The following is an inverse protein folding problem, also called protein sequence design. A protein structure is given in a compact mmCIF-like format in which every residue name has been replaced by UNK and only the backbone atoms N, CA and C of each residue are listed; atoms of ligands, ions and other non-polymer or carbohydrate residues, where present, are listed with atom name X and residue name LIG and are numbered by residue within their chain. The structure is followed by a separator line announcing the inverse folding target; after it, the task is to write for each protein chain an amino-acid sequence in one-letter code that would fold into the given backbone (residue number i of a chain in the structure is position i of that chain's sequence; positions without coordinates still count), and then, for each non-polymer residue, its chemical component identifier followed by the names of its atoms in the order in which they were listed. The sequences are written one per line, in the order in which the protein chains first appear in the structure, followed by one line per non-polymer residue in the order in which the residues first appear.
data_IF_501518211844
#
_entry.id   IF_501518211844
#
_cell.length_a   1.000
_cell.length_b   1.000
_cell.length_c   1.000
_cell.angle_alpha   90.00
_cell.angle_beta   90.00
_cell.angle_gamma   90.00
#
_symmetry.space_group_name_H-M   'P 1'
#
loop_
_entity.id
_entity.type
_entity.pdbx_description
1 polymer ?
#
# COMPACT_ATOMS: atom_id res chain seq x y z
N UNK A 1 10.52 -0.66 -12.53
CA UNK A 1 9.15 -1.25 -11.62
C UNK A 1 8.15 -0.39 -12.06
N UNK A 2 6.93 -1.18 -12.10
CA UNK A 2 5.54 -0.50 -12.04
C UNK A 2 4.77 -1.42 -11.45
N UNK A 3 4.51 -0.20 -10.44
CA UNK A 3 3.24 -0.81 -9.40
C UNK A 3 1.49 -0.25 -9.71
N UNK A 4 0.68 -1.10 -9.77
CA UNK A 4 -0.66 -0.25 -10.40
C UNK A 4 -1.60 -0.30 -9.83
N UNK A 5 -2.94 0.03 -9.46
CA UNK A 5 -3.44 -0.34 -8.35
C UNK A 5 -4.58 -0.26 -8.52
N UNK A 6 -5.65 -1.18 -8.41
CA UNK A 6 -7.19 -1.58 -8.58
C UNK A 6 -7.96 -0.17 -7.85
N UNK A 7 -9.04 0.07 -8.40
CA UNK A 7 -10.08 1.37 -7.88
C UNK A 7 -10.32 0.71 -6.80
N UNK A 8 -10.42 -0.59 -6.06
CA UNK A 8 -11.06 -1.10 -4.84
C UNK A 8 -10.05 -0.97 -3.81
N UNK A 9 -8.49 -1.19 -4.46
CA UNK A 9 -7.46 -1.29 -3.43
C UNK A 9 -7.44 0.31 -3.33
N UNK A 10 -7.50 1.29 -3.99
CA UNK A 10 -7.46 2.84 -3.96
C UNK A 10 -8.50 3.38 -3.19
N UNK A 11 -9.07 3.22 -2.62
CA UNK A 11 -10.61 3.39 -1.77
C UNK A 11 -10.12 2.70 -0.17
N UNK A 12 -9.36 1.46 -0.36
CA UNK A 12 -8.85 0.86 0.85
C UNK A 12 -7.84 1.83 1.25
N UNK A 13 -6.66 1.94 0.68
CA UNK A 13 -5.71 2.48 1.03
C UNK A 13 -5.90 4.44 1.32
N UNK A 14 -6.84 4.50 0.51
CA UNK A 14 -6.78 6.20 0.65
C UNK A 14 -7.59 6.02 2.29
N UNK A 15 -8.78 5.69 2.33
CA UNK A 15 -9.61 5.52 3.70
C UNK A 15 -8.35 5.39 4.93
N UNK A 16 -7.69 3.94 4.93
CA UNK A 16 -6.57 3.56 5.70
C UNK A 16 -5.93 4.99 5.91
N UNK A 17 -4.92 5.81 4.93
CA UNK A 17 -4.67 7.10 5.46
C UNK A 17 -5.44 7.91 5.55
N UNK A 18 -6.30 8.49 5.32
CA UNK A 18 -6.74 9.23 6.47
C UNK A 18 -7.58 9.65 7.36
N UNK A 19 -7.48 7.69 7.89
CA UNK A 19 -7.58 6.99 9.52
C UNK A 19 -6.44 7.49 10.12
N UNK A 20 -5.30 6.84 9.49
CA UNK A 20 -3.96 7.04 10.29
C UNK A 20 -3.87 8.32 10.42
N UNK A 21 -3.93 9.44 9.60
CA UNK A 21 -3.56 11.09 9.67
C UNK A 21 -4.03 11.66 10.77
N UNK A 22 -5.84 11.39 11.52
CA UNK A 22 -6.37 11.28 11.87
C UNK A 22 -5.53 11.27 13.75
N UNK A 23 -4.70 10.04 13.62
CA UNK A 23 -3.78 9.60 15.03
C UNK A 23 -2.89 10.10 15.05
N UNK A 24 -1.95 10.68 14.06
CA UNK A 24 -0.75 10.51 13.65
C UNK A 24 -0.68 11.52 12.29
N UNK A 25 -0.68 12.57 12.40
CA UNK A 25 -0.27 13.31 10.60
C UNK A 25 1.30 12.94 10.15
N UNK A 26 1.99 12.27 10.81
CA UNK A 26 3.09 11.53 9.76
C UNK A 26 2.99 9.87 9.66
N UNK A 27 1.60 9.92 10.10
CA UNK A 27 1.30 8.38 9.56
C UNK A 27 1.51 8.27 8.18
N UNK A 28 2.21 7.32 7.55
CA UNK A 28 2.00 6.75 5.49
C UNK A 28 1.97 5.28 5.86
N UNK A 29 0.98 5.22 5.49
CA UNK A 29 1.08 3.71 5.02
C UNK A 29 2.23 2.95 3.92
N UNK A 30 2.60 1.86 4.21
CA UNK A 30 4.42 1.08 4.11
C UNK A 30 3.38 -0.51 3.35
N UNK A 31 3.42 -1.08 2.25
CA UNK A 31 3.17 -1.92 1.67
C UNK A 31 4.43 -2.65 1.62
N UNK A 32 4.80 -4.13 2.19
CA UNK A 32 5.65 -4.97 2.11
C UNK A 32 4.80 -6.45 1.75
N UNK A 33 5.78 -6.85 1.12
CA UNK A 33 5.71 -8.78 0.87
C UNK A 33 5.93 -9.51 1.92
N UNK A 34 4.94 -10.36 2.23
CA UNK A 34 4.87 -11.47 3.53
C UNK A 34 4.99 -12.82 2.43
N UNK A 35 5.25 -13.84 3.13
CA UNK A 35 5.06 -15.42 2.88
C UNK A 35 3.90 -15.80 1.79
N UNK A 36 2.86 -14.67 2.03
CA UNK A 36 1.51 -15.46 1.70
C UNK A 36 1.00 -14.16 1.07
N UNK A 37 1.52 -12.56 0.56
CA UNK A 37 1.15 -12.21 -0.28
C UNK A 37 1.67 -10.67 -0.09
N UNK A 38 0.59 -9.95 0.47
CA UNK A 38 1.31 -8.10 0.64
C UNK A 38 0.09 -8.06 1.47
N UNK A 39 0.98 -7.08 2.57
CA UNK A 39 0.58 -6.55 4.11
C UNK A 39 1.05 -4.87 4.07
N UNK A 40 0.06 -4.38 4.60
CA UNK A 40 0.36 -3.20 5.03
C UNK A 40 0.60 -2.49 6.12
N UNK A 41 1.20 -1.79 6.74
CA UNK A 41 1.67 -1.03 7.51
C UNK A 41 1.62 0.23 8.09
N UNK A 42 1.51 0.55 10.00
CA UNK A 42 1.62 2.14 9.58
C UNK A 42 2.87 2.88 10.13
N UNK A 43 3.63 3.67 9.41
CA UNK A 43 4.48 4.10 10.16
C UNK A 43 5.25 5.35 9.65
N UNK A 44 6.23 5.91 10.13
CA UNK A 44 6.50 7.28 10.36
C UNK A 44 7.54 7.70 9.43
N UNK A 45 7.94 7.12 9.12
CA UNK A 45 9.19 6.85 7.97
C UNK A 45 9.25 5.67 6.89
N UNK A 46 9.89 5.85 5.88
CA UNK A 46 10.52 4.52 4.74
C UNK A 46 11.28 3.89 5.52
N UNK A 47 11.48 2.44 5.18
CA UNK A 47 12.88 1.80 5.68
C UNK A 47 13.57 1.88 4.71
N UNK A 48 15.15 1.15 4.80
CA UNK A 48 15.85 1.79 3.53
C UNK A 48 15.44 1.11 2.59
N UNK A 49 15.60 1.54 1.22
CA UNK A 49 15.36 0.90 0.20
C UNK A 49 13.97 1.02 -0.44
N UNK A 50 13.18 1.98 0.51
CA UNK A 50 11.64 1.85 0.16
C UNK A 50 11.21 2.94 -0.95
N UNK A 51 10.30 2.36 -1.68
CA UNK A 51 10.23 3.39 -2.95
C UNK A 51 8.68 4.37 -1.99
N UNK A 52 8.94 5.92 -2.65
CA UNK A 52 7.60 6.40 -2.41
C UNK A 52 6.96 6.55 -3.59
N UNK A 53 5.52 6.22 -3.24
CA UNK A 53 4.29 6.46 -4.36
C UNK A 53 3.54 6.96 -4.10
N UNK A 54 3.19 8.55 -4.88
CA UNK A 54 2.34 9.64 -4.40
C UNK A 54 1.31 9.57 -5.75
N UNK A 55 0.39 9.26 -4.76
CA UNK A 55 -1.29 9.62 -5.85
C UNK A 55 -1.91 10.72 -4.85
N UNK A 56 -3.21 11.16 -6.09
CA UNK A 56 -3.80 12.29 -5.21
C UNK A 56 -4.82 12.44 -4.14
N UNK A 57 -4.83 11.22 -3.81
CA UNK A 57 -5.62 10.82 -2.05
C UNK A 57 -4.69 10.44 -1.39
N UNK A 58 -3.18 9.71 -1.56
CA UNK A 58 -2.34 9.15 -0.72
C UNK A 58 -1.37 9.16 -1.09
N UNK A 59 -0.35 8.68 0.02
CA UNK A 59 1.07 8.35 -0.29
C UNK A 59 1.52 7.56 0.47
N UNK A 60 2.42 6.22 -0.60
CA UNK A 60 2.72 5.21 0.42
C UNK A 60 4.29 4.74 0.30
N UNK A 61 4.73 4.23 0.92
CA UNK A 61 5.96 3.52 1.23
C UNK A 61 5.89 2.16 0.39
N UNK A 62 6.76 2.17 -0.23
CA UNK A 62 6.64 0.32 -1.08
C UNK A 62 7.68 -0.26 -0.84
N UNK A 63 8.09 -1.47 -0.59
CA UNK A 63 9.20 -2.17 -0.38
C UNK A 63 9.60 -2.43 -1.70
N UNK A 64 10.90 -2.43 -1.84
CA UNK A 64 11.57 -2.81 -3.30
C UNK A 64 11.34 -3.71 -4.02
N UNK A 65 11.28 -4.13 -5.28
CA UNK A 65 11.00 -4.91 -5.83
C UNK A 65 9.31 -5.58 -5.77
N UNK A 66 8.62 -4.96 -5.46
CA UNK A 66 6.92 -5.16 -5.52
C UNK A 66 7.01 -4.57 -6.94
N UNK A 67 6.11 -5.76 -7.77
CA UNK A 67 5.56 -5.18 -9.28
C UNK A 67 4.46 -6.09 -9.88
N UNK A 68 3.86 -5.49 -10.68
CA UNK A 68 2.30 -5.79 -10.67
C UNK A 68 1.25 -4.97 -10.19
N UNK A 69 -0.07 -5.60 -9.42
CA UNK A 69 -1.17 -4.58 -9.21
C UNK A 69 -1.16 -4.87 -8.19
N UNK A 70 -1.84 -4.15 -6.69
CA UNK A 70 -2.43 -4.41 -5.80
C UNK A 70 -3.59 -4.14 -6.40
N UNK A 71 -4.34 -5.56 -5.38
CA UNK A 71 -5.89 -5.26 -5.54
C UNK A 71 -6.63 -5.91 -4.38
N UNK A 72 -7.79 -5.82 -4.49
CA UNK A 72 -8.21 -6.53 -2.65
C UNK A 72 -9.36 -8.00 -3.21
N UNK A 73 -9.34 -8.97 -2.35
CA UNK A 73 -9.80 -10.04 -2.50
C UNK A 73 -11.06 -9.88 -1.20
N UNK A 74 -12.12 -10.62 -1.43
CA UNK A 74 -13.33 -11.14 -0.69
C UNK A 74 -12.99 -12.21 0.29
N UNK A 75 -13.66 -12.14 1.30
CA UNK A 75 -14.31 -11.44 2.04
C UNK A 75 -13.93 -10.87 3.20
N UNK A 76 -12.27 -10.54 3.61
CA UNK A 76 -12.18 -9.68 4.52
C UNK A 76 -11.14 -8.55 3.79
N UNK A 77 -11.77 -7.86 2.72
CA UNK A 77 -10.78 -6.89 2.32
C UNK A 77 -9.22 -6.93 2.17
N UNK A 78 -8.30 -8.40 1.98
CA UNK A 78 -7.18 -8.35 1.85
C UNK A 78 -6.44 -8.04 0.53
N UNK A 79 -5.37 -7.10 0.84
CA UNK A 79 -4.92 -6.66 -0.34
C UNK A 79 -3.86 -8.30 -1.09
N UNK A 80 -3.91 -8.01 -2.20
CA UNK A 80 -3.06 -8.89 -2.69
C UNK A 80 -2.17 -8.46 -4.22
N UNK A 81 -1.22 -8.92 -4.50
CA UNK A 81 -0.17 -8.62 -5.48
C UNK A 81 -0.57 -9.42 -6.53
N UNK A 82 -1.34 -8.74 -7.74
CA UNK A 82 -1.19 -9.99 -9.03
C UNK A 82 0.16 -9.46 -9.56
N UNK A 83 0.75 -10.43 -10.46
CA UNK A 83 1.97 -10.75 -11.20
C UNK A 83 1.39 -9.47 -12.52
N UNK A 84 2.39 -9.08 -12.89
CA UNK A 84 2.89 -8.43 -14.55
C UNK A 84 1.90 -9.25 -15.41
N UNK A 85 1.38 -8.63 -15.87
CA UNK A 85 1.33 -9.71 -17.68
C UNK A 85 -0.15 -10.04 -17.35
#
# INVERSE_FOLDING_TARGET
MTLEFSDWAVRILTRSHEAARRFNPRATVRLFRTGSGVEFALVDEPHPGDEVVERDDFTLYVESGLDGTIDVVEPHDQLVLRPPG
#
